data_IF_308074726706
#
_entry.id   IF_308074726706
#
_cell.length_a   1.000
_cell.length_b   1.000
_cell.length_c   1.000
_cell.angle_alpha   90.00
_cell.angle_beta   90.00
_cell.angle_gamma   90.00
#
_symmetry.space_group_name_H-M   'P 1'
#
loop_
_entity.id
_entity.type
_entity.pdbx_description
1 polymer ?
#
# COMPACT_ATOMS: atom_id res chain seq x y z
N UNK A 1 39.04 4.25 -0.25
CA UNK A 1 37.43 5.01 -1.14
C UNK A 1 36.71 5.16 -1.78
N UNK A 2 37.61 5.01 -3.43
CA UNK A 2 37.20 5.07 -4.73
C UNK A 2 36.81 3.53 -4.91
N UNK A 3 37.38 2.55 -4.38
CA UNK A 3 36.90 1.18 -4.85
C UNK A 3 35.87 0.70 -3.45
N UNK A 4 35.69 1.11 -2.78
CA UNK A 4 35.00 1.21 -1.87
C UNK A 4 32.96 1.93 -2.88
N UNK A 5 33.21 2.96 -2.54
CA UNK A 5 31.90 3.33 -3.92
C UNK A 5 31.95 3.05 -4.75
N UNK A 6 32.80 2.03 -5.69
CA UNK A 6 32.35 1.08 -7.03
C UNK A 6 31.63 -0.11 -6.89
N UNK A 7 32.08 -0.92 -5.30
CA UNK A 7 31.19 -2.04 -4.73
C UNK A 7 30.09 -1.27 -4.55
N UNK A 8 30.22 -0.09 -3.89
CA UNK A 8 28.93 0.19 -3.17
C UNK A 8 27.65 0.58 -4.39
N UNK A 9 28.22 0.93 -5.33
CA UNK A 9 27.54 0.89 -7.01
C UNK A 9 27.11 -0.28 -7.79
N UNK A 10 27.75 -1.22 -7.36
CA UNK A 10 27.12 -2.68 -7.73
C UNK A 10 26.03 -3.22 -6.92
N UNK A 11 25.96 -3.18 -5.68
CA UNK A 11 25.30 -3.57 -4.75
C UNK A 11 23.96 -2.38 -5.17
N UNK A 12 24.16 -1.10 -5.28
CA UNK A 12 22.96 -0.09 -4.96
C UNK A 12 22.09 -0.38 -6.44
N UNK A 13 22.81 -1.44 -7.87
CA UNK A 13 22.27 -1.82 -8.86
C UNK A 13 20.74 -2.99 -8.69
N UNK A 14 21.21 -3.38 -7.14
CA UNK A 14 20.70 -5.26 -6.54
C UNK A 14 19.71 -4.58 -5.79
N UNK A 15 19.04 -3.56 -5.69
CA UNK A 15 18.01 -2.97 -4.58
C UNK A 15 16.65 -3.14 -5.56
N UNK A 16 15.97 -4.09 -4.93
CA UNK A 16 14.63 -4.64 -5.24
C UNK A 16 13.12 -3.35 -4.49
N UNK A 17 12.39 -2.99 -5.29
CA UNK A 17 11.73 -1.77 -4.49
C UNK A 17 9.99 -3.14 -4.26
N UNK A 18 9.38 -3.35 -3.57
CA UNK A 18 8.36 -3.34 -2.81
C UNK A 18 7.38 -2.89 -1.66
N UNK A 19 6.55 -3.19 -2.14
CA UNK A 19 5.37 -2.03 -1.41
C UNK A 19 3.90 -2.26 -0.94
N UNK A 20 4.35 -4.04 -0.27
CA UNK A 20 3.07 -4.51 0.29
C UNK A 20 2.46 -4.17 2.07
N UNK A 21 1.55 -4.17 2.00
CA UNK A 21 1.14 -4.30 3.87
C UNK A 21 1.78 -5.36 4.37
N UNK A 22 1.87 -6.77 3.98
CA UNK A 22 2.67 -8.03 4.44
C UNK A 22 3.82 -7.51 5.30
N UNK A 23 4.65 -7.03 4.30
CA UNK A 23 5.76 -6.39 5.23
C UNK A 23 5.60 -5.94 6.35
N UNK A 24 4.65 -5.07 7.23
CA UNK A 24 4.40 -5.21 8.21
C UNK A 24 3.73 -6.23 9.49
N UNK A 25 3.03 -7.17 9.09
CA UNK A 25 2.88 -8.35 9.47
C UNK A 25 4.18 -9.17 10.18
N UNK A 26 4.96 -9.59 9.53
CA UNK A 26 6.61 -9.93 9.40
C UNK A 26 6.78 -10.34 11.10
N UNK A 27 6.80 -11.68 11.33
CA UNK A 27 7.48 -12.20 12.91
C UNK A 27 6.33 -11.62 13.93
N UNK A 28 4.82 -11.52 13.94
CA UNK A 28 3.90 -11.03 14.86
C UNK A 28 3.96 -12.48 15.70
N UNK A 29 3.56 -12.27 16.77
CA UNK A 29 2.60 -14.01 17.10
C UNK A 29 0.96 -14.18 16.88
N UNK A 30 0.94 -13.01 16.51
CA UNK A 30 -0.86 -13.04 15.47
C UNK A 30 -0.70 -13.21 14.35
N UNK A 31 0.69 -13.17 13.13
CA UNK A 31 0.52 -13.93 12.11
C UNK A 31 1.24 -15.56 12.16
N UNK A 32 2.26 -15.39 13.05
CA UNK A 32 2.47 -16.96 13.64
C UNK A 32 1.14 -17.87 13.81
N UNK A 33 -0.36 -17.03 14.82
CA UNK A 33 -1.33 -18.15 14.94
C UNK A 33 -2.03 -18.08 13.44
N UNK A 34 -2.55 -16.68 12.59
CA UNK A 34 -3.04 -16.85 10.92
C UNK A 34 -2.67 -17.90 10.35
N UNK A 35 -0.81 -17.71 10.25
CA UNK A 35 -0.46 -18.87 9.36
C UNK A 35 -1.02 -20.77 10.19
N UNK A 36 -0.87 -20.59 11.50
CA UNK A 36 -1.56 -21.90 12.30
C UNK A 36 -2.76 -22.33 11.95
N UNK A 37 -3.62 -21.10 11.64
CA UNK A 37 -4.89 -21.01 11.45
C UNK A 37 -5.21 -21.73 9.67
N UNK A 38 -4.09 -21.22 9.09
CA UNK A 38 -4.55 -21.48 7.71
C UNK A 38 -3.79 -22.88 7.84
N UNK A 39 -2.85 -23.35 7.83
CA UNK A 39 -2.21 -24.62 7.97
C UNK A 39 -3.26 -25.19 8.14
N UNK A 40 -3.67 -25.38 8.94
CA UNK A 40 -4.61 -26.90 9.85
C UNK A 40 -6.11 -26.67 10.08
N UNK A 41 -6.44 -25.67 9.35
CA UNK A 41 -8.21 -25.48 9.28
C UNK A 41 -8.43 -24.73 8.09
N UNK A 42 -7.68 -24.88 7.11
CA UNK A 42 -8.23 -24.31 5.74
C UNK A 42 -8.24 -25.69 4.48
N UNK A 43 -9.99 -25.11 3.66
CA UNK A 43 -10.95 -26.17 3.05
C UNK A 43 -10.03 -26.09 1.96
N UNK A 44 -9.07 -27.00 0.73
CA UNK A 44 -9.01 -26.95 -0.18
C UNK A 44 -9.84 -25.80 -1.38
N UNK A 45 -9.36 -24.77 -1.96
CA UNK A 45 -10.22 -24.27 -2.97
C UNK A 45 -10.62 -22.54 -2.28
N UNK A 46 -10.14 -22.20 -0.69
CA UNK A 46 -10.34 -21.00 -0.70
C UNK A 46 -9.21 -19.70 -0.73
N UNK A 47 -7.96 -20.11 -1.50
CA UNK A 47 -6.77 -19.80 -1.09
C UNK A 47 -6.67 -18.58 -2.92
N UNK A 48 -7.28 -19.46 -3.92
CA UNK A 48 -7.61 -18.60 -5.16
C UNK A 48 -8.59 -17.39 -5.00
N UNK A 49 -8.85 -16.36 -3.80
CA UNK A 49 -9.59 -15.49 -4.36
C UNK A 49 -9.07 -14.01 -3.97
N UNK A 50 -9.31 -13.29 -4.03
CA UNK A 50 -9.47 -11.57 -3.11
C UNK A 50 -11.17 -11.28 -3.14
N UNK A 51 -11.36 -10.21 -2.18
CA UNK A 51 -12.53 -9.81 -1.88
C UNK A 51 -12.93 -8.14 -2.13
N UNK A 52 -13.16 -8.17 -3.41
CA UNK A 52 -13.65 -6.35 -3.78
C UNK A 52 -15.14 -5.99 -2.69
N UNK A 53 -14.62 -4.66 -2.45
CA UNK A 53 -15.99 -4.73 -1.12
C UNK A 53 -16.87 -2.86 -1.72
N UNK A 54 -17.62 -3.24 -2.13
CA UNK A 54 -18.47 -2.03 -2.84
C UNK A 54 -19.78 -1.24 -1.92
N UNK A 55 -19.12 -0.16 -1.23
CA UNK A 55 -20.48 0.32 -0.46
C UNK A 55 -20.88 1.61 -1.03
N UNK A 56 -21.64 1.49 -0.46
CA UNK A 56 -23.12 2.04 -1.58
C UNK A 56 -23.59 2.99 -0.37
N UNK A 57 -23.45 4.28 -1.03
CA UNK A 57 -24.80 5.37 0.09
C UNK A 57 -25.75 6.40 -0.24
N UNK A 58 -26.27 6.71 0.75
CA UNK A 58 -27.15 7.53 0.45
C UNK A 58 -28.45 7.70 1.51
N UNK A 59 -29.28 8.04 0.87
CA UNK A 59 -30.75 8.35 1.98
C UNK A 59 -31.06 7.36 2.50
N UNK A 60 -31.68 6.25 1.22
CA UNK A 60 -32.08 5.13 1.42
C UNK A 60 -31.70 3.84 0.38
N UNK A 61 -30.86 3.38 0.44
CA UNK A 61 -30.13 2.56 -0.37
C UNK A 61 -31.11 1.32 -1.08
N UNK A 62 -32.20 1.15 0.36
CA UNK A 62 -33.13 0.30 0.43
C UNK A 62 -34.00 0.33 -0.72
N UNK A 63 -34.04 1.17 -1.37
CA UNK A 63 -35.56 1.85 -2.14
C UNK A 63 -35.83 0.78 -3.63
N UNK A 64 -36.40 0.48 -4.01
CA UNK A 64 -36.61 0.02 -5.29
C UNK A 64 -35.84 -0.08 -6.20
N UNK A 65 -35.31 1.60 -6.73
CA UNK A 65 -35.36 1.92 -7.72
C UNK A 65 -33.54 1.99 -7.52
N UNK A 66 -33.10 2.20 -6.57
CA UNK A 66 -31.56 2.13 -5.78
C UNK A 66 -30.74 0.57 -5.61
N UNK A 67 -31.92 -0.29 -5.56
CA UNK A 67 -31.90 -1.48 -5.44
C UNK A 67 -31.57 -2.01 -7.13
N UNK A 68 -32.91 -1.75 -8.12
CA UNK A 68 -32.30 -1.86 -9.43
C UNK A 68 -31.22 -1.59 -10.14
N UNK A 69 -30.69 0.03 -9.81
CA UNK A 69 -29.72 0.60 -10.12
C UNK A 69 -28.25 -0.48 -9.49
N UNK A 70 -28.38 -0.64 -8.09
CA UNK A 70 -26.97 -1.89 -8.03
C UNK A 70 -27.19 -2.70 -9.19
N UNK A 71 -28.22 -3.63 -9.18
CA UNK A 71 -28.35 -4.87 -10.04
C UNK A 71 -27.78 -4.58 -11.57
N UNK A 72 -28.16 -3.03 -11.97
CA UNK A 72 -27.45 -2.57 -13.33
C UNK A 72 -26.21 -2.47 -13.18
N UNK A 73 -25.43 -1.84 -12.12
CA UNK A 73 -24.18 -1.63 -12.15
C UNK A 73 -23.72 -3.21 -12.30
N UNK A 74 -24.13 -4.24 -11.41
CA UNK A 74 -23.60 -5.36 -11.39
C UNK A 74 -23.33 -6.28 -12.52
N UNK A 75 -24.40 -5.68 -13.38
CA UNK A 75 -24.40 -6.48 -14.87
C UNK A 75 -23.85 -5.88 -15.84
N UNK A 76 -23.47 -4.08 -15.89
CA UNK A 76 -22.18 -3.36 -16.33
C UNK A 76 -20.86 -4.32 -16.09
N UNK A 77 -20.55 -4.62 -14.70
CA UNK A 77 -19.45 -5.23 -14.31
C UNK A 77 -19.43 -6.80 -14.74
N UNK A 78 -20.29 -7.41 -14.91
CA UNK A 78 -20.38 -8.77 -15.63
C UNK A 78 -19.85 -8.45 -17.12
N UNK A 79 -20.16 -7.33 -17.88
CA UNK A 79 -20.08 -6.86 -19.39
C UNK A 79 -18.41 -6.73 -19.80
N UNK A 80 -18.30 -6.29 -19.11
CA UNK A 80 -16.51 -5.89 -18.76
C UNK A 80 -16.06 -7.24 -19.09
N UNK A 81 -15.11 -7.34 -20.05
CA UNK A 81 -14.10 -8.23 -20.05
C UNK A 81 -12.93 -8.57 -18.70
N UNK A 82 -12.60 -7.30 -19.24
CA UNK A 82 -11.26 -7.12 -18.26
C UNK A 82 -11.85 -7.68 -16.71
N UNK A 83 -13.40 -7.15 -16.38
CA UNK A 83 -13.51 -7.29 -14.81
C UNK A 83 -14.07 -8.99 -14.69
N UNK A 84 -14.95 -9.11 -15.88
CA UNK A 84 -15.58 -10.18 -15.36
C UNK A 84 -14.53 -11.89 -15.77
N UNK A 85 -13.52 -11.87 -16.36
CA UNK A 85 -12.67 -12.56 -16.74
C UNK A 85 -11.77 -12.73 -14.92
N UNK A 86 -12.29 -12.24 -14.26
CA UNK A 86 -11.10 -12.29 -13.00
C UNK A 86 -12.24 -12.99 -12.14
N UNK A 87 -13.48 -12.76 -12.47
CA UNK A 87 -14.60 -12.93 -11.35
C UNK A 87 -14.53 -14.71 -11.28
N UNK A 88 -15.16 -14.90 -9.53
CA UNK A 88 -15.61 -16.58 -9.27
C UNK A 88 -16.83 -17.36 -10.36
N UNK A 89 -16.89 -18.45 -10.22
CA UNK A 89 -17.87 -19.21 -11.32
C UNK A 89 -19.05 -19.54 -10.39
N UNK A 90 -19.01 -19.25 -9.09
CA UNK A 90 -19.94 -20.05 -8.11
C UNK A 90 -21.01 -18.85 -7.74
N UNK A 91 -20.27 -17.73 -7.05
CA UNK A 91 -21.01 -16.24 -6.27
C UNK A 91 -20.12 -14.98 -6.89
N UNK A 92 -20.13 -14.34 -8.10
CA UNK A 92 -19.06 -13.48 -8.46
C UNK A 92 -19.61 -11.74 -7.46
N UNK A 93 -20.72 -11.91 -7.67
CA UNK A 93 -21.49 -10.75 -7.00
C UNK A 93 -22.13 -11.31 -5.28
N UNK A 94 -22.08 -10.67 -4.98
CA UNK A 94 -23.25 -10.83 -3.77
C UNK A 94 -23.38 -9.40 -2.97
N UNK A 95 -24.35 -8.71 -3.44
CA UNK A 95 -25.22 -7.44 -3.42
C UNK A 95 -26.66 -7.78 -2.72
N UNK A 96 -27.34 -7.10 -2.10
CA UNK A 96 -28.89 -6.75 -1.21
C UNK A 96 -29.82 -6.97 -1.95
N UNK A 97 -29.37 -6.48 -3.77
CA UNK A 97 -30.44 -6.85 -5.08
C UNK A 97 -30.94 -8.34 -5.09
N UNK A 98 -29.54 -8.85 -5.17
CA UNK A 98 -29.72 -10.09 -5.58
C UNK A 98 -30.02 -11.43 -4.69
N UNK A 99 -30.28 -11.11 -3.41
CA UNK A 99 -30.90 -11.88 -2.50
C UNK A 99 -32.42 -10.92 -2.11
N UNK A 100 -32.67 -10.36 -2.64
CA UNK A 100 -34.12 -9.93 -2.16
C UNK A 100 -34.67 -10.22 -4.14
N UNK A 101 -33.93 -10.27 -4.58
CA UNK A 101 -34.87 -11.13 -5.86
C UNK A 101 -34.99 -12.34 -6.02
N UNK A 102 -33.61 -12.74 -5.35
CA UNK A 102 -33.84 -14.37 -5.25
C UNK A 102 -34.80 -15.10 -4.67
N UNK A 103 -35.24 -14.25 -3.18
CA UNK A 103 -36.37 -14.53 -2.52
C UNK A 103 -37.52 -14.52 -3.60
N UNK A 104 -37.63 -13.99 -4.05
CA UNK A 104 -38.85 -13.45 -4.89
C UNK A 104 -38.89 -14.11 -6.01
N UNK A 105 -38.40 -14.76 -6.44
CA UNK A 105 -38.26 -15.79 -7.63
C UNK A 105 -38.66 -16.92 -7.20
N UNK A 106 -37.54 -17.38 -5.98
CA UNK A 106 -38.33 -18.79 -4.93
C UNK A 106 -39.70 -18.67 -4.49
N UNK A 107 -40.65 -17.49 -4.30
CA UNK A 107 -41.61 -17.05 -4.11
C UNK A 107 -42.31 -17.80 -5.56
N UNK A 108 -42.20 -16.82 -6.51
CA UNK A 108 -43.42 -17.54 -7.46
C UNK A 108 -43.05 -18.78 -8.36
N UNK A 109 -41.87 -19.51 -8.03
CA UNK A 109 -41.91 -21.05 -8.55
C UNK A 109 -42.42 -21.96 -7.12
N UNK A 110 -42.41 -21.57 -6.36
CA UNK A 110 -43.34 -22.52 -4.83
C UNK A 110 -44.79 -21.98 -5.10
N UNK A 111 -45.24 -21.07 -5.30
CA UNK A 111 -46.87 -20.93 -6.68
C UNK A 111 -47.10 -21.88 -7.63
N UNK A 112 -46.09 -21.48 -8.02
CA UNK A 112 -46.50 -22.75 -9.03
C UNK A 112 -46.60 -24.04 -9.09
N UNK A 113 -45.61 -24.52 -8.28
CA UNK A 113 -45.54 -25.72 -7.88
C UNK A 113 -47.60 -26.03 -6.92
N UNK A 114 -47.77 -25.52 -5.90
CA UNK A 114 -49.05 -25.52 -5.66
C UNK A 114 -50.22 -26.00 -6.27
N UNK A 115 -50.14 -24.62 -7.83
CA UNK A 115 -51.09 -24.53 -8.79
C UNK A 115 -51.33 -26.02 -9.38
N UNK A 116 -50.47 -26.66 -9.27
CA UNK A 116 -51.00 -28.50 -10.35
C UNK A 116 -51.23 -29.47 -9.46
N UNK A 117 -51.36 -29.45 -8.36
CA UNK A 117 -51.33 -30.41 -7.71
C UNK A 117 -52.94 -30.29 -6.66
N UNK A 118 -54.05 -30.45 -8.19
CA UNK A 118 -55.42 -30.15 -7.63
C UNK A 118 -56.07 -30.86 -8.44
N UNK A 119 -55.89 -32.51 -8.15
CA UNK A 119 -55.91 -33.29 -8.66
C UNK A 119 -55.38 -34.99 -8.27
N UNK A 120 -56.08 -35.24 -7.14
CA UNK A 120 -56.06 -37.08 -6.84
C UNK A 120 -54.73 -37.32 -5.98
N UNK A 121 -54.22 -37.43 -4.68
CA UNK A 121 -53.51 -37.99 -4.23
C UNK A 121 -54.57 -37.95 -2.50
N UNK A 122 -55.30 -39.76 -2.26
CA UNK A 122 -55.12 -39.93 -0.78
C UNK A 122 -54.31 -40.47 -0.90
N UNK A 123 -53.60 -40.58 0.49
CA UNK A 123 -52.42 -41.05 0.66
C UNK A 123 -51.79 -40.43 1.96
N UNK A 124 -51.49 -41.01 2.89
CA UNK A 124 -50.69 -40.65 4.71
C UNK A 124 -49.53 -40.39 4.32
N UNK A 125 -48.44 -39.89 4.04
CA UNK A 125 -47.43 -39.97 5.00
C UNK A 125 -46.73 -38.45 4.28
N UNK A 126 -46.65 -37.29 5.34
CA UNK A 126 -46.30 -36.03 5.30
C UNK A 126 -45.48 -35.58 5.93
N UNK A 127 -44.52 -36.44 6.72
CA UNK A 127 -43.59 -35.87 7.58
C UNK A 127 -42.20 -35.77 7.49
N UNK A 128 -41.75 -35.92 6.50
CA UNK A 128 -40.72 -36.77 6.17
C UNK A 128 -39.30 -35.63 4.51
N UNK A 129 -40.72 -34.50 4.29
CA UNK A 129 -40.12 -33.87 2.88
C UNK A 129 -39.05 -32.53 3.39
N UNK A 130 -38.87 -32.51 4.61
CA UNK A 130 -38.33 -31.05 4.98
C UNK A 130 -36.78 -30.91 5.31
N UNK A 131 -36.28 -31.98 4.50
CA UNK A 131 -34.70 -32.00 5.25
C UNK A 131 -34.04 -32.61 3.58
N UNK A 132 -34.42 -32.48 2.62
CA UNK A 132 -33.26 -32.92 1.58
C UNK A 132 -33.37 -31.27 0.56
N UNK A 133 -32.68 -30.68 0.69
CA UNK A 133 -32.35 -29.79 -0.53
C UNK A 133 -31.40 -30.12 -1.13
N UNK A 134 -32.01 -31.07 -2.06
CA UNK A 134 -31.07 -31.96 -3.24
C UNK A 134 -32.03 -31.73 -4.58
N UNK A 135 -31.32 -30.98 -5.06
CA UNK A 135 -31.92 -30.78 -7.04
C UNK A 135 -32.90 -31.84 -7.11
N UNK A 136 -33.97 -31.36 -7.58
CA UNK A 136 -34.86 -32.06 -8.64
C UNK A 136 -35.36 -31.10 -9.66
N UNK A 137 -35.05 -30.55 -10.69
CA UNK A 137 -35.33 -29.97 -11.76
C UNK A 137 -34.70 -29.16 -12.84
N UNK A 138 -34.08 -28.91 -13.82
CA UNK A 138 -33.26 -28.05 -14.45
C UNK A 138 -33.30 -26.50 -14.19
N UNK A 139 -31.90 -26.62 -13.57
CA UNK A 139 -32.02 -25.22 -13.08
C UNK A 139 -31.51 -23.95 -14.34
N UNK A 140 -32.23 -23.27 -14.99
CA UNK A 140 -31.77 -21.89 -15.68
C UNK A 140 -31.54 -21.14 -15.11
N UNK A 141 -30.27 -20.74 -15.09
CA UNK A 141 -29.24 -20.43 -14.92
C UNK A 141 -29.99 -18.77 -14.37
N UNK A 142 -30.19 -18.17 -13.37
CA UNK A 142 -30.61 -16.88 -12.75
C UNK A 142 -30.06 -15.98 -12.90
N UNK A 143 -30.04 -15.21 -14.47
CA UNK A 143 -29.33 -14.06 -14.61
C UNK A 143 -29.47 -12.71 -14.04
N UNK A 144 -28.98 -11.92 -14.02
CA UNK A 144 -29.38 -10.33 -13.26
C UNK A 144 -30.43 -9.69 -14.08
N UNK A 145 -30.41 -9.70 -15.09
CA UNK A 145 -31.67 -9.12 -16.24
C UNK A 145 -32.47 -9.84 -15.23
N UNK A 146 -32.88 -11.02 -15.08
CA UNK A 146 -34.11 -11.58 -14.49
C UNK A 146 -34.62 -10.85 -12.92
N UNK A 147 -33.45 -11.19 -12.58
CA UNK A 147 -33.23 -10.38 -10.94
C UNK A 147 -33.77 -8.81 -11.45
N UNK A 148 -33.22 -8.11 -12.22
CA UNK A 148 -33.80 -6.95 -12.56
C UNK A 148 -35.67 -6.64 -13.00
N UNK A 149 -35.75 -7.75 -13.57
CA UNK A 149 -37.10 -7.49 -13.85
C UNK A 149 -37.82 -8.08 -12.78
N UNK A 150 -37.79 -8.98 -11.99
CA UNK A 150 -38.67 -9.60 -10.72
C UNK A 150 -38.80 -8.41 -10.02
N UNK A 151 -38.07 -7.48 -10.07
CA UNK A 151 -38.10 -6.33 -8.67
C UNK A 151 -38.59 -5.50 -9.45
N UNK A 152 -38.16 -5.02 -10.72
CA UNK A 152 -38.81 -4.55 -11.66
C UNK A 152 -40.92 -3.99 -11.76
N UNK A 153 -40.86 -5.41 -11.48
CA UNK A 153 -42.55 -5.31 -11.46
C UNK A 153 -43.62 -5.39 -10.77
N UNK A 154 -42.34 -5.33 -9.45
CA UNK A 154 -43.54 -5.09 -8.22
C UNK A 154 -43.45 -4.13 -7.42
N UNK A 155 -44.78 -3.66 -7.22
CA UNK A 155 -45.15 -2.45 -6.43
C UNK A 155 -44.75 -2.03 -5.31
N UNK A 156 -44.79 -0.83 -4.95
CA UNK A 156 -43.95 -0.43 -3.36
C UNK A 156 -44.02 -1.75 -2.38
N UNK A 157 -45.39 -1.82 -2.23
CA UNK A 157 -45.85 -1.96 -0.59
C UNK A 157 -45.29 -3.58 -0.62
N UNK A 158 -45.57 -4.06 -2.23
CA UNK A 158 -44.80 -5.66 -2.50
C UNK A 158 -43.37 -5.79 -2.22
N UNK A 159 -42.59 -4.73 -2.62
CA UNK A 159 -41.63 -4.30 -1.93
C UNK A 159 -40.77 -4.26 -0.94
N UNK A 160 -41.62 -3.45 -0.08
CA UNK A 160 -41.43 -3.41 1.18
C UNK A 160 -41.58 -4.40 1.90
N UNK A 161 -42.83 -5.05 1.78
CA UNK A 161 -42.94 -6.67 2.33
C UNK A 161 -41.76 -7.66 2.23
N UNK A 162 -41.06 -7.83 0.97
CA UNK A 162 -40.28 -8.55 0.64
C UNK A 162 -38.85 -7.87 1.79
N UNK A 163 -38.56 -6.69 1.61
CA UNK A 163 -37.50 -6.16 2.42
C UNK A 163 -37.45 -6.64 3.70
N UNK A 164 -38.24 -5.86 3.92
CA UNK A 164 -38.90 -5.98 5.84
C UNK A 164 -38.61 -7.99 5.86
N UNK A 165 -39.13 -8.80 4.95
CA UNK A 165 -39.40 -10.14 5.45
C UNK A 165 -37.59 -10.70 5.27
N UNK A 166 -37.54 -10.29 4.19
CA UNK A 166 -35.94 -10.88 3.99
C UNK A 166 -34.30 -10.50 5.08
N UNK A 167 -34.64 -8.71 5.95
CA UNK A 167 -33.85 -8.37 6.28
C UNK A 167 -34.69 -8.49 7.74
N UNK A 168 -35.55 -9.25 8.09
CA UNK A 168 -36.08 -9.70 9.30
C UNK A 168 -35.05 -10.45 10.26
N UNK A 169 -35.24 -10.27 11.56
CA UNK A 169 -34.30 -10.95 12.89
C UNK A 169 -34.11 -12.50 12.48
N UNK A 170 -35.35 -12.91 12.16
CA UNK A 170 -35.00 -14.36 11.36
C UNK A 170 -35.28 -14.28 9.77
N UNK A 171 -34.61 -13.12 8.98
CA UNK A 171 -34.44 -13.72 7.81
C UNK A 171 -33.45 -14.08 7.18
N UNK A 172 -32.95 -13.78 6.44
CA UNK A 172 -31.66 -13.67 5.63
C UNK A 172 -30.55 -13.73 6.00
N UNK A 173 -30.06 -14.49 6.85
CA UNK A 173 -28.32 -13.87 7.45
C UNK A 173 -27.68 -13.37 6.39
N UNK A 174 -27.38 -13.78 5.03
CA UNK A 174 -26.36 -13.17 4.06
C UNK A 174 -27.03 -11.90 3.77
N UNK A 175 -28.13 -11.44 3.79
CA UNK A 175 -28.50 -10.26 3.60
C UNK A 175 -28.26 -9.23 4.59
N UNK A 176 -28.63 -9.51 5.96
CA UNK A 176 -27.92 -9.11 7.27
C UNK A 176 -26.75 -8.87 7.31
N UNK A 177 -25.54 -9.70 6.71
CA UNK A 177 -24.37 -9.41 6.81
C UNK A 177 -23.84 -8.04 5.73
N UNK A 178 -24.39 -8.03 4.60
CA UNK A 178 -24.38 -6.74 3.84
C UNK A 178 -24.85 -5.52 3.98
N UNK A 179 -25.52 -5.25 5.76
CA UNK A 179 -26.16 -3.93 6.75
C UNK A 179 -25.14 -3.69 7.39
N UNK A 180 -25.11 -2.69 7.69
CA UNK A 180 -24.08 -1.89 8.43
C UNK A 180 -24.72 -2.20 9.83
N UNK A 181 -23.60 -2.55 11.37
CA UNK A 181 -23.92 -2.85 12.37
C UNK A 181 -25.14 -1.65 13.16
N UNK A 182 -24.82 -0.53 12.45
CA UNK A 182 -26.33 0.46 12.82
C UNK A 182 -27.45 0.33 12.30
N UNK A 183 -27.86 -0.61 11.12
CA UNK A 183 -29.26 -1.11 10.59
C UNK A 183 -30.04 -1.69 11.70
N UNK A 184 -31.47 -1.37 11.61
CA UNK A 184 -31.89 -2.32 12.53
C UNK A 184 -33.08 -3.31 11.31
N UNK A 185 -33.11 -4.62 12.21
CA UNK A 185 -33.58 -5.55 10.92
C UNK A 185 -34.93 -5.27 10.97
N UNK A 186 -35.92 -5.60 9.77
CA UNK A 186 -36.81 -5.26 9.29
C UNK A 186 -37.45 -4.09 8.78
N UNK A 187 -36.45 -3.14 8.75
CA UNK A 187 -36.19 -1.52 8.41
C UNK A 187 -36.69 -1.87 7.23
N UNK A 188 -37.32 -1.01 6.25
CA UNK A 188 -37.32 -0.52 4.61
C UNK A 188 -35.94 0.24 3.97
N UNK A 189 -35.79 0.83 5.27
CA UNK A 189 -34.67 2.11 5.13
C UNK A 189 -33.12 1.66 5.67
N UNK A 190 -32.05 2.05 4.63
CA UNK A 190 -30.98 2.11 5.27
C UNK A 190 -29.61 3.47 4.45
N UNK A 191 -29.00 3.54 5.01
CA UNK A 191 -28.11 4.84 4.66
C UNK A 191 -27.15 4.00 4.03
N UNK A 192 -27.33 2.96 3.81
CA UNK A 192 -25.70 2.08 3.09
C UNK A 192 -26.10 0.74 3.51
N UNK A 193 -25.31 0.19 2.51
CA UNK A 193 -25.57 -1.58 2.23
C UNK A 193 -23.90 -1.65 1.48
N UNK A 194 -23.58 -3.09 1.42
CA UNK A 194 -22.22 -3.64 0.95
C UNK A 194 -23.07 -4.24 -0.34
N UNK A 195 -21.93 -4.64 -1.30
CA UNK A 195 -21.80 -5.53 -2.41
C UNK A 195 -20.01 -6.03 -2.35
N UNK A 196 -20.08 -7.48 -2.26
CA UNK A 196 -19.25 -8.60 -2.28
C UNK A 196 -19.29 -8.45 -3.47
N UNK A 197 -17.97 -8.40 -4.20
CA UNK A 197 -17.09 -9.11 -5.66
C UNK A 197 -15.69 -9.70 -5.12
N UNK A 198 -16.47 -11.14 -5.74
CA UNK A 198 -15.26 -12.45 -5.40
C UNK A 198 -14.20 -12.41 -6.87
N UNK A 199 -13.01 -12.14 -7.14
CA UNK A 199 -11.96 -12.08 -7.70
C UNK A 199 -11.34 -13.67 -7.71
N UNK A 200 -11.53 -14.07 -8.45
CA UNK A 200 -10.18 -15.68 -8.54
C UNK A 200 -8.97 -14.87 -8.63
N UNK A 201 -7.94 -15.56 -8.01
CA UNK A 201 -6.66 -15.23 -7.51
C UNK A 201 -5.71 -16.17 -8.62
N UNK A 202 -5.11 -15.78 -10.03
CA UNK A 202 -4.13 -17.29 -10.20
C UNK A 202 -2.92 -17.70 -9.65
N UNK A 203 -2.80 -17.53 -8.41
CA UNK A 203 -1.98 -18.20 -7.70
C UNK A 203 -1.11 -17.20 -6.89
N UNK A 204 -1.75 -15.18 -6.91
CA UNK A 204 -1.11 -14.56 -6.46
C UNK A 204 -2.40 -14.12 -5.33
N UNK A 205 -1.90 -14.60 -4.35
CA UNK A 205 -2.84 -14.05 -3.28
C UNK A 205 -2.45 -12.79 -2.90
N UNK A 206 -3.30 -12.10 -2.01
CA UNK A 206 -3.63 -10.65 -1.29
C UNK A 206 -2.03 -11.19 -0.06
N UNK A 207 -2.25 -12.16 0.13
CA UNK A 207 -1.05 -12.70 1.58
C UNK A 207 0.05 -13.01 0.63
N UNK A 208 0.57 -13.14 -0.56
CA UNK A 208 1.64 -13.89 -1.16
C UNK A 208 2.30 -13.05 -1.19
N UNK A 209 3.58 -13.55 -1.11
CA UNK A 209 4.89 -12.99 -1.71
C UNK A 209 4.84 -11.95 -3.00
N UNK A 210 4.23 -12.51 -3.83
CA UNK A 210 3.77 -11.90 -5.30
C UNK A 210 2.81 -11.05 -5.42
N UNK A 211 2.73 -10.46 -4.62
CA UNK A 211 1.33 -9.62 -4.10
C UNK A 211 0.03 -10.44 -4.91
N UNK A 212 -0.85 -9.06 -5.07
CA UNK A 212 -2.21 -9.32 -6.73
C UNK A 212 -1.26 -9.19 -7.45
N UNK A 213 -1.93 -10.18 -8.88
CA UNK A 213 -1.67 -9.81 -10.18
C UNK A 213 -2.00 -8.64 -10.58
N UNK A 214 -0.95 -8.36 -11.70
CA UNK A 214 -1.48 -6.67 -12.48
C UNK A 214 -3.05 -6.98 -13.30
N UNK A 215 -3.48 -8.24 -13.99
CA UNK A 215 -4.83 -8.45 -13.86
C UNK A 215 -5.75 -8.14 -13.05
N UNK A 216 -5.94 -8.90 -11.86
CA UNK A 216 -6.59 -8.73 -10.77
C UNK A 216 -6.49 -7.33 -10.20
N UNK A 217 -5.62 -6.36 -10.01
CA UNK A 217 -4.85 -5.02 -9.78
C UNK A 217 -6.24 -4.35 -11.38
N UNK A 218 -5.94 -4.70 -12.42
CA UNK A 218 -6.64 -3.38 -13.26
C UNK A 218 -7.84 -3.86 -13.25
N UNK A 219 -8.44 -5.07 -13.13
CA UNK A 219 -10.07 -4.99 -12.85
C UNK A 219 -10.57 -4.65 -11.23
N UNK A 220 -9.58 -4.21 -10.58
CA UNK A 220 -10.72 -3.63 -8.90
C UNK A 220 -10.22 -1.89 -9.84
N UNK A 221 -9.70 -1.59 -10.05
CA UNK A 221 -9.54 -0.25 -10.73
C UNK A 221 -10.28 0.16 -11.65
N UNK A 222 -10.65 -0.90 -12.28
CA UNK A 222 -11.89 -0.78 -13.32
C UNK A 222 -12.82 -0.46 -13.23
N UNK A 223 -13.16 -1.64 -12.44
CA UNK A 223 -14.55 -1.38 -11.35
C UNK A 223 -14.72 -0.37 -10.30
N UNK A 224 -13.64 0.36 -9.47
CA UNK A 224 -13.90 1.29 -8.85
C UNK A 224 -13.86 2.34 -9.94
N UNK A 225 -13.81 2.90 -11.62
CA UNK A 225 -13.86 3.47 -11.75
C UNK A 225 -15.25 3.51 -12.79
N UNK A 226 -16.11 2.53 -13.01
CA UNK A 226 -17.02 2.37 -13.16
C UNK A 226 -18.24 2.52 -11.72
N UNK A 227 -17.77 2.52 -11.13
CA UNK A 227 -18.73 2.67 -9.48
C UNK A 227 -18.87 4.22 -9.77
N UNK A 228 -17.32 4.70 -9.61
CA UNK A 228 -17.41 6.52 -9.32
C UNK A 228 -17.80 7.08 -10.76
N UNK A 229 -18.71 6.11 -11.55
CA UNK A 229 -19.67 7.06 -12.75
C UNK A 229 -21.33 7.03 -12.51
N UNK A 230 -21.33 6.15 -11.49
CA UNK A 230 -22.54 6.29 -10.97
C UNK A 230 -23.30 7.47 -9.97
N UNK A 231 -24.23 7.79 -10.21
CA UNK A 231 -24.49 9.26 -9.58
C UNK A 231 -24.76 9.08 -8.03
N UNK A 232 -24.41 7.68 -7.77
CA UNK A 232 -24.73 7.33 -5.91
C UNK A 232 -23.29 7.25 -5.34
N UNK A 233 -23.00 7.87 -4.26
CA UNK A 233 -21.89 7.55 -3.35
C UNK A 233 -21.51 5.85 -3.39
N UNK A 234 -20.64 5.48 -4.28
CA UNK A 234 -20.24 4.20 -4.23
C UNK A 234 -18.53 4.85 -3.58
N UNK A 235 -18.18 3.29 -2.98
CA UNK A 235 -17.09 3.45 -2.44
C UNK A 235 -16.44 2.12 -2.03
N UNK A 236 -15.38 1.93 -3.42
CA UNK A 236 -14.62 0.37 -3.54
C UNK A 236 -13.45 0.45 -2.95
N UNK A 237 -13.62 -1.07 -2.26
CA UNK A 237 -11.84 -1.60 -1.80
C UNK A 237 -11.69 -2.69 -2.22
N UNK A 238 -10.43 -2.58 -2.40
CA UNK A 238 -10.17 -4.14 -3.02
C UNK A 238 -8.23 -3.95 -2.54
N UNK A 239 -8.15 -4.78 -2.29
CA UNK A 239 -6.29 -5.21 -2.12
C UNK A 239 -5.55 -4.35 -3.37
N UNK A 240 -5.48 -4.85 -4.10
CA UNK A 240 -5.24 -4.19 -5.85
C UNK A 240 -5.42 -2.93 -5.65
N UNK A 241 -6.56 -2.11 -5.72
CA UNK A 241 -6.90 -0.47 -5.50
C UNK A 241 -5.89 -0.23 -4.51
N UNK A 242 -6.18 -0.53 -3.18
CA UNK A 242 -4.88 0.06 -1.76
C UNK A 242 -3.78 0.06 -2.61
N UNK A 243 -3.19 -1.33 -2.91
CA UNK A 243 -1.52 -1.37 -3.32
C UNK A 243 -1.03 -0.26 -4.29
N UNK A 244 -1.98 -0.28 -5.38
CA UNK A 244 -1.92 0.59 -6.29
C UNK A 244 -1.69 2.07 -5.97
N UNK A 245 -2.85 2.68 -4.71
CA UNK A 245 -2.85 3.90 -4.89
C UNK A 245 -1.28 4.06 -3.78
N UNK A 246 -0.86 3.30 -3.00
CA UNK A 246 0.17 3.00 -2.18
C UNK A 246 1.51 3.39 -3.44
N UNK A 247 1.74 2.38 -4.10
CA UNK A 247 2.53 2.82 -5.27
C UNK A 247 2.63 3.89 -5.97
N UNK A 248 1.72 5.01 -6.43
CA UNK A 248 1.23 5.92 -7.09
C UNK A 248 1.89 7.04 -5.83
N UNK A 249 1.44 6.70 -4.66
CA UNK A 249 1.71 8.27 -3.72
C UNK A 249 2.92 7.95 -2.70
N UNK A 250 4.16 6.50 -3.35
CA UNK A 250 5.35 6.67 -2.86
C UNK A 250 5.72 7.00 -4.24
N UNK A 251 5.71 6.35 -5.72
CA UNK A 251 6.74 7.44 -6.58
C UNK A 251 6.28 9.04 -6.84
N UNK A 252 4.81 9.37 -6.29
CA UNK A 252 4.40 10.52 -6.83
C UNK A 252 5.61 11.28 -5.34
N UNK A 253 5.80 10.96 -4.19
CA UNK A 253 6.75 11.71 -2.94
C UNK A 253 8.13 11.58 -3.62
N UNK A 254 8.98 10.28 -4.06
CA UNK A 254 10.00 10.37 -4.77
C UNK A 254 10.44 11.20 -5.09
N UNK A 255 9.55 11.09 -6.56
CA UNK A 255 9.48 12.54 -7.50
C UNK A 255 10.05 13.68 -7.30
N UNK A 256 8.52 14.03 -5.90
CA UNK A 256 8.46 15.66 -5.86
C UNK A 256 9.32 15.81 -4.72
N UNK A 257 9.45 15.04 -3.53
CA UNK A 257 9.96 14.87 -2.43
C UNK A 257 11.95 15.12 -2.63
N UNK A 258 12.34 14.31 -3.38
CA UNK A 258 13.61 14.10 -3.63
C UNK A 258 14.45 15.29 -3.72
N UNK A 259 14.23 15.73 -5.22
CA UNK A 259 14.11 17.19 -5.93
C UNK A 259 14.07 18.25 -5.28
N UNK A 260 12.96 18.37 -4.44
CA UNK A 260 12.67 19.89 -3.60
C UNK A 260 13.83 19.40 -2.31
N UNK A 261 13.79 18.61 -1.51
CA UNK A 261 14.71 18.37 -0.46
C UNK A 261 16.42 18.61 -0.73
N UNK A 262 16.62 18.30 -2.16
CA UNK A 262 17.63 18.54 -2.81
C UNK A 262 17.92 20.29 -2.98
N UNK A 263 17.05 20.63 -3.74
CA UNK A 263 17.03 21.94 -4.18
C UNK A 263 16.67 22.97 -2.38
N UNK A 264 16.41 22.53 -1.30
CA UNK A 264 16.62 23.20 -0.04
C UNK A 264 18.19 23.11 0.24
N UNK A 265 18.76 22.07 0.28
CA UNK A 265 20.06 21.57 0.28
C UNK A 265 21.37 22.82 -0.37
N UNK A 266 20.58 23.12 -1.61
CA UNK A 266 21.54 23.75 -2.54
C UNK A 266 21.38 24.99 -2.13
N UNK A 267 20.05 25.45 -1.44
CA UNK A 267 19.96 26.71 -1.10
C UNK A 267 20.66 27.36 0.04
N UNK A 268 20.47 26.23 0.88
CA UNK A 268 21.47 26.19 2.04
C UNK A 268 22.37 26.01 2.08
N UNK A 269 23.48 25.13 0.93
CA UNK A 269 24.88 25.86 0.98
C UNK A 269 25.09 26.72 0.21
N UNK A 270 24.71 27.56 -0.48
CA UNK A 270 24.91 28.56 -1.02
C UNK A 270 24.66 29.72 -0.46
N UNK A 271 23.73 29.71 0.68
CA UNK A 271 23.78 30.63 1.78
C UNK A 271 24.84 30.48 2.80
N UNK A 272 25.07 29.33 3.03
CA UNK A 272 26.15 28.88 4.06
C UNK A 272 27.60 29.01 3.76
N UNK A 273 27.98 28.42 2.33
CA UNK A 273 29.33 28.84 1.94
C UNK A 273 30.01 29.95 1.19
N UNK A 274 29.14 30.03 0.25
CA UNK A 274 28.63 30.90 -0.46
C UNK A 274 29.91 30.71 -1.30
N UNK A 275 30.10 30.21 -1.64
CA UNK A 275 31.44 29.21 -2.58
C UNK A 275 31.25 27.97 -3.52
N UNK A 276 31.25 28.40 -4.87
CA UNK A 276 30.70 27.19 -5.47
C UNK A 276 31.12 25.62 -5.27
N UNK A 277 32.80 25.40 -5.60
CA UNK A 277 33.89 24.63 -4.99
C UNK A 277 32.86 23.65 -4.18
N UNK A 278 32.78 24.28 -2.63
CA UNK A 278 32.42 23.97 -1.67
C UNK A 278 31.16 23.76 -1.72
N UNK A 279 29.88 24.10 -2.46
CA UNK A 279 28.61 24.04 -2.55
C UNK A 279 28.29 22.48 -3.71
N UNK A 280 29.41 22.20 -4.20
CA UNK A 280 29.74 21.05 -5.13
C UNK A 280 30.18 19.69 -4.83
N UNK A 281 30.94 20.24 -3.50
CA UNK A 281 31.82 19.14 -3.00
C UNK A 281 30.54 18.55 -2.01
N UNK A 282 29.90 19.47 -1.21
CA UNK A 282 28.92 19.38 -0.34
C UNK A 282 27.78 18.11 -1.37
N UNK A 283 27.13 18.65 -2.70
CA UNK A 283 26.82 17.71 -3.04
C UNK A 283 27.01 16.68 -3.55
N UNK A 284 28.16 16.44 -4.15
CA UNK A 284 29.12 15.26 -4.37
C UNK A 284 29.09 14.57 -3.02
N UNK A 285 29.24 14.53 -1.54
CA UNK A 285 29.41 13.85 -0.64
C UNK A 285 28.10 13.46 -0.34
N UNK A 286 27.49 14.32 -0.41
CA UNK A 286 25.20 13.67 -0.58
C UNK A 286 25.50 12.39 -1.15
N UNK A 287 25.58 12.33 -2.33
CA UNK A 287 25.50 12.03 -3.15
C UNK A 287 26.03 10.10 -3.16
N UNK A 288 27.96 10.83 -2.64
CA UNK A 288 28.49 9.45 -2.86
C UNK A 288 27.69 8.54 -1.33
N UNK A 289 27.15 9.46 -0.47
CA UNK A 289 26.92 8.63 1.28
C UNK A 289 25.38 7.90 0.96
N UNK A 290 24.79 8.08 0.00
CA UNK A 290 23.44 7.85 -0.28
C UNK A 290 23.68 6.81 -1.38
N UNK A 291 24.31 6.58 -2.23
CA UNK A 291 24.99 5.59 -3.14
C UNK A 291 25.65 4.53 -2.27
N UNK A 292 26.40 4.81 -1.26
CA UNK A 292 26.90 4.06 -0.28
C UNK A 292 25.36 3.25 0.53
N UNK A 293 24.62 4.32 0.68
CA UNK A 293 23.04 3.43 1.41
C UNK A 293 22.60 2.31 1.19
N UNK A 294 22.66 2.90 -0.87
CA UNK A 294 21.65 1.94 -1.66
C UNK A 294 22.65 1.00 -1.68
N UNK A 295 23.61 0.94 -1.79
CA UNK A 295 24.73 -0.40 -2.00
C UNK A 295 24.46 -1.08 -0.76
N UNK A 296 24.88 -0.41 0.37
CA UNK A 296 24.50 -1.61 1.36
C UNK A 296 23.08 -2.15 1.89
N UNK A 297 22.41 -1.52 1.12
CA UNK A 297 20.75 -2.37 1.07
C UNK A 297 21.07 -3.61 -0.02
N UNK A 298 21.51 -3.64 -1.34
CA UNK A 298 21.41 -4.04 -1.96
C UNK A 298 22.29 -5.42 -1.56
N UNK A 299 23.31 -5.10 -0.72
CA UNK A 299 24.54 -6.28 -0.54
C UNK A 299 23.58 -6.63 0.91
N UNK A 300 22.71 -5.87 1.48
CA UNK A 300 22.02 -6.83 2.78
C UNK A 300 20.88 -7.34 2.22
N UNK A 301 20.25 -7.59 1.18
CA UNK A 301 19.42 -7.94 0.72
C UNK A 301 17.79 -7.16 1.28
N UNK A 302 18.13 -5.92 1.27
CA UNK A 302 16.85 -4.76 2.07
C UNK A 302 16.35 -4.53 0.91
N UNK A 303 15.13 -4.76 1.33
CA UNK A 303 14.30 -3.62 0.07
C UNK A 303 13.74 -2.41 0.26
N UNK A 304 13.51 -1.68 -0.87
CA UNK A 304 13.21 -0.29 -0.55
C UNK A 304 12.01 -0.24 -0.40
N UNK A 305 11.22 -0.11 1.14
CA UNK A 305 10.03 0.32 0.80
C UNK A 305 9.51 1.58 1.14
N UNK A 306 8.37 1.77 1.74
CA UNK A 306 8.02 3.11 1.88
C UNK A 306 8.37 3.96 3.06
N UNK A 307 8.53 3.07 4.16
CA UNK A 307 9.52 3.98 5.27
C UNK A 307 10.93 4.53 5.21
N UNK A 308 11.39 3.00 4.03
CA UNK A 308 12.82 4.01 3.47
C UNK A 308 12.99 4.86 2.52
N UNK A 309 11.70 5.76 2.12
CA UNK A 309 11.84 7.11 2.04
C UNK A 309 12.64 8.03 2.90
N UNK A 310 12.12 7.44 4.00
CA UNK A 310 12.47 8.87 5.08
C UNK A 310 14.17 8.98 5.01
N UNK A 311 14.67 8.07 4.71
CA UNK A 311 16.24 8.00 5.18
C UNK A 311 17.15 8.70 4.04
N UNK A 312 17.17 8.86 2.39
CA UNK A 312 17.44 9.20 2.15
C UNK A 312 17.48 11.25 2.83
N UNK A 313 16.30 11.70 2.98
CA UNK A 313 15.95 12.89 3.32
C UNK A 313 16.64 13.24 4.55
N UNK A 314 16.77 12.04 5.26
CA UNK A 314 17.71 12.23 6.94
C UNK A 314 19.14 12.62 6.56
N UNK A 315 19.22 11.50 5.57
CA UNK A 315 20.82 11.80 5.35
C UNK A 315 21.33 13.11 4.80
N UNK A 316 20.56 13.46 4.15
CA UNK A 316 20.82 14.83 3.39
C UNK A 316 21.40 15.75 4.37
N UNK A 317 19.99 15.56 5.46
CA UNK A 317 20.31 17.23 6.35
C UNK A 317 21.55 16.65 7.20
N UNK A 318 21.75 15.22 7.41
CA UNK A 318 22.88 14.96 8.50
C UNK A 318 24.29 15.09 8.02
N UNK A 319 24.54 15.03 6.49
CA UNK A 319 25.49 15.49 5.10
C UNK A 319 25.73 16.77 5.23
N UNK A 320 24.61 17.85 5.50
CA UNK A 320 24.76 19.26 5.51
C UNK A 320 25.48 19.55 6.69
N UNK A 321 24.78 18.98 7.87
CA UNK A 321 25.77 19.45 9.50
C UNK A 321 27.09 18.84 9.18
N UNK A 322 27.12 17.46 8.73
CA UNK A 322 28.77 17.55 8.75
C UNK A 322 29.56 18.30 7.85
N UNK A 323 29.14 18.57 6.05
CA UNK A 323 29.93 19.56 5.62
C UNK A 323 30.47 20.81 6.36
N UNK A 324 28.95 21.53 7.14
CA UNK A 324 29.04 22.85 7.61
C UNK A 324 30.26 22.91 8.48
N UNK A 325 30.39 22.09 9.67
CA UNK A 325 31.46 21.81 10.34
C UNK A 325 32.59 22.30 9.87
N UNK A 326 32.79 21.20 9.16
CA UNK A 326 34.07 20.95 8.78
C UNK A 326 34.68 21.71 7.94
N UNK A 327 33.53 22.33 6.82
CA UNK A 327 34.17 23.40 6.20
C UNK A 327 34.36 24.90 6.82
N UNK A 328 33.53 25.30 7.30
CA UNK A 328 33.34 26.38 8.25
C UNK A 328 34.65 26.11 9.13
N UNK A 329 35.33 25.69 10.21
CA UNK A 329 36.25 25.29 10.74
C UNK A 329 37.69 25.17 9.93
N UNK A 330 37.98 24.68 8.92
CA UNK A 330 38.74 24.72 8.12
C UNK A 330 38.84 26.35 7.34
N UNK A 331 37.73 26.90 6.84
CA UNK A 331 37.77 28.04 6.44
C UNK A 331 38.38 29.11 7.50
N UNK A 332 38.00 28.94 8.73
CA UNK A 332 38.05 30.37 9.65
C UNK A 332 39.56 29.65 9.95
N UNK A 333 40.55 28.63 10.03
CA UNK A 333 41.50 28.66 9.94
C UNK A 333 42.48 28.92 8.84
N UNK A 334 42.04 29.52 7.91
CA UNK A 334 42.67 29.36 6.26
C UNK A 334 42.47 31.35 6.74
N UNK A 335 41.64 31.65 7.21
CA UNK A 335 41.28 33.23 7.40
C UNK A 335 42.26 33.77 8.62
N UNK A 336 42.70 32.70 9.51
CA UNK A 336 43.21 33.37 10.66
C UNK A 336 45.20 33.81 10.09
N UNK A 337 44.99 34.93 10.44
CA UNK A 337 46.55 35.70 9.98
C UNK A 337 48.00 35.27 11.04
N UNK A 338 48.34 33.97 10.78
CA UNK A 338 48.81 32.69 11.65
C UNK A 338 50.39 34.10 10.49
N UNK A 339 51.50 33.88 10.73
CA UNK A 339 52.94 34.24 10.52
C UNK A 339 53.31 33.63 9.91
N UNK A 340 52.62 33.38 8.48
CA UNK A 340 53.40 32.45 7.36
C UNK A 340 52.18 32.34 6.56
N UNK A 341 52.41 31.28 5.52
CA UNK A 341 51.52 31.02 4.51
C UNK A 341 50.99 29.90 4.68
N UNK A 342 49.31 30.30 5.24
CA UNK A 342 48.70 29.03 5.78
C UNK A 342 48.42 27.69 4.68
N UNK A 343 49.00 26.73 4.96
CA UNK A 343 49.18 25.45 4.46
C UNK A 343 48.21 24.94 4.15
N UNK A 344 47.05 24.57 3.50
CA UNK A 344 45.63 23.68 2.89
C UNK A 344 45.72 22.44 3.75
N UNK A 345 46.68 21.60 3.66
CA UNK A 345 47.08 20.82 4.69
C UNK A 345 46.82 20.79 6.30
N UNK A 346 47.41 21.38 6.61
CA UNK A 346 47.75 21.56 7.86
C UNK A 346 46.12 22.63 8.31
N UNK A 347 45.61 23.72 7.88
CA UNK A 347 44.40 23.97 8.34
C UNK A 347 43.67 23.07 8.54
N UNK A 348 43.26 21.99 6.90
CA UNK A 348 41.97 21.41 7.13
C UNK A 348 42.55 20.03 8.39
N UNK A 349 43.89 20.03 8.59
CA UNK A 349 44.10 18.99 9.62
C UNK A 349 43.54 19.45 10.79
N UNK A 350 44.00 20.78 11.11
CA UNK A 350 43.55 21.45 12.71
C UNK A 350 42.13 21.22 12.55
N UNK A 351 41.03 21.54 11.21
CA UNK A 351 40.25 21.83 11.37
C UNK A 351 39.17 20.01 11.42
N UNK A 352 39.99 19.23 11.45
CA UNK A 352 39.22 18.08 11.59
C UNK A 352 39.95 17.70 12.95
N UNK A 353 40.67 17.60 13.54
CA UNK A 353 41.26 17.68 15.17
C UNK A 353 40.08 18.30 15.62
N UNK A 354 39.40 20.02 15.74
CA UNK A 354 38.89 20.54 16.28
C UNK A 354 37.29 20.10 16.42
N UNK A 355 37.22 19.34 15.33
CA UNK A 355 35.36 18.88 15.06
C UNK A 355 35.39 17.34 14.97
N UNK A 356 36.19 16.70 14.95
CA UNK A 356 36.34 14.89 14.72
C UNK A 356 36.04 14.45 16.08
N UNK A 357 36.19 14.56 17.00
CA UNK A 357 35.58 14.07 18.31
C UNK A 357 33.97 14.23 18.45
N UNK A 358 33.83 15.65 18.26
CA UNK A 358 32.42 15.74 18.59
C UNK A 358 31.29 14.94 16.98
N UNK A 359 31.77 14.84 16.07
CA UNK A 359 31.36 14.30 15.06
C UNK A 359 30.71 13.04 15.29
N UNK A 360 31.92 12.31 15.52
CA UNK A 360 32.30 10.92 16.04
C UNK A 360 30.98 10.53 16.94
N UNK A 361 31.03 11.56 17.93
CA UNK A 361 29.99 11.65 19.08
C UNK A 361 28.64 11.37 18.53
N UNK A 362 28.22 12.69 17.76
CA UNK A 362 26.98 12.86 17.13
C UNK A 362 26.90 11.68 16.22
N UNK A 363 27.47 10.99 15.40
CA UNK A 363 27.06 9.94 14.66
C UNK A 363 26.96 8.67 15.30
N UNK A 364 28.40 8.61 16.45
CA UNK A 364 27.76 7.05 16.92
C UNK A 364 25.97 6.93 18.31
N UNK A 365 25.82 8.28 18.81
CA UNK A 365 24.75 8.27 19.47
C UNK A 365 23.34 8.53 18.23
N UNK A 366 23.32 9.22 17.23
CA UNK A 366 22.45 9.02 16.27
C UNK A 366 22.29 7.45 15.84
N UNK A 367 23.33 6.36 15.14
CA UNK A 367 23.42 5.42 14.90
C UNK A 367 22.68 4.22 16.08
N UNK A 368 23.28 4.40 17.18
CA UNK A 368 22.89 3.83 18.28
C UNK A 368 21.19 3.39 18.55
N UNK A 369 20.73 5.12 18.10
CA UNK A 369 19.47 5.52 18.21
C UNK A 369 18.13 4.58 16.80
N UNK A 370 18.98 4.94 16.09
CA UNK A 370 18.51 3.82 14.86
C UNK A 370 18.26 2.41 14.50
N UNK A 371 20.02 2.05 15.68
CA UNK A 371 19.92 0.80 15.83
C UNK A 371 19.07 -0.06 16.82
N UNK A 372 18.51 1.02 17.87
CA UNK A 372 17.12 0.38 18.85
C UNK A 372 15.92 -0.25 18.01
N UNK A 373 15.55 0.30 16.82
CA UNK A 373 14.69 -0.35 16.20
C UNK A 373 15.12 -2.42 15.56
N UNK A 374 16.20 -2.08 15.75
CA UNK A 374 16.31 -4.02 15.74
C UNK A 374 15.94 -5.05 16.59
N UNK A 375 15.07 -4.33 17.84
CA UNK A 375 14.44 -4.77 18.67
C UNK A 375 12.85 -5.42 18.54
N UNK A 376 12.22 -4.34 17.49
CA UNK A 376 10.82 -4.29 16.78
C UNK A 376 11.31 -6.19 16.05
N UNK A 377 10.00 -6.37 16.63
CA UNK A 377 9.50 -7.17 15.57
C UNK A 377 9.22 -7.32 14.20
N UNK A 378 8.84 -6.52 14.24
CA UNK A 378 8.08 -5.66 12.39
C UNK A 378 9.77 -5.70 11.80
N UNK A 379 9.58 -6.58 10.78
CA UNK A 379 11.20 -6.80 9.85
C UNK A 379 11.17 -5.19 9.34
N UNK A 380 10.31 -3.81 8.70
CA UNK A 380 10.78 -3.13 7.84
C UNK A 380 11.55 -2.17 8.61
N UNK A 381 11.37 -2.12 10.61
CA UNK A 381 11.37 -1.30 11.48
C UNK A 381 12.93 -1.22 11.45
N UNK A 382 13.28 -3.07 11.72
CA UNK A 382 14.74 -3.70 11.72
C UNK A 382 15.44 -2.63 10.55
N UNK A 383 14.88 -3.16 9.30
CA UNK A 383 15.60 -2.36 8.01
C UNK A 383 16.22 -1.30 7.86
N UNK A 384 14.69 -0.08 8.11
CA UNK A 384 14.79 1.34 8.60
C UNK A 384 15.90 1.93 9.47
N UNK A 385 15.98 1.07 10.58
CA UNK A 385 17.13 1.26 11.69
C UNK A 385 18.75 0.82 11.24
N UNK A 386 18.64 -0.35 10.87
CA UNK A 386 20.34 -0.39 9.91
C UNK A 386 20.64 0.00 8.77
N UNK A 387 19.72 0.59 7.55
CA UNK A 387 20.17 1.12 6.79
C UNK A 387 20.17 2.81 7.20
N UNK A 388 19.54 3.07 7.97
CA UNK A 388 19.40 4.74 8.52
C UNK A 388 20.97 4.49 9.67
N UNK A 389 21.43 3.48 10.48
CA UNK A 389 22.36 3.22 11.38
C UNK A 389 23.69 3.48 10.06
N UNK A 390 24.22 2.53 8.85
CA UNK A 390 24.61 2.44 8.05
C UNK A 390 25.12 3.49 7.10
N UNK A 391 24.02 4.25 6.94
CA UNK A 391 23.84 5.99 6.10
C UNK A 391 24.70 6.82 7.08
N UNK A 392 24.38 6.63 8.18
CA UNK A 392 24.66 7.95 9.08
C UNK A 392 26.44 7.87 9.74
N UNK A 393 26.55 6.50 9.09
CA UNK A 393 28.40 5.70 9.74
C UNK A 393 28.74 6.45 8.00
N UNK A 394 28.24 6.13 6.89
CA UNK A 394 29.22 6.44 6.15
C UNK A 394 29.31 7.75 5.70
N UNK A 395 28.02 8.90 6.42
CA UNK A 395 28.11 10.33 6.50
C UNK A 395 29.38 10.80 7.47
N UNK A 396 29.75 10.21 8.58
CA UNK A 396 30.85 10.41 8.99
C UNK A 396 32.37 10.14 8.08
N UNK A 397 32.27 9.13 7.13
CA UNK A 397 33.44 8.64 6.37
C UNK A 397 33.72 9.53 5.58
N UNK A 398 32.70 9.65 5.05
CA UNK A 398 32.02 10.79 3.54
C UNK A 398 33.16 11.91 3.70
N UNK A 399 31.83 12.81 4.82
CA UNK A 399 32.84 14.30 5.20
C UNK A 399 33.70 14.28 6.36
N UNK A 400 34.25 13.68 7.06
CA UNK A 400 35.11 13.39 7.91
C UNK A 400 36.48 13.05 7.61
N UNK A 401 36.60 11.87 6.12
CA UNK A 401 37.63 11.89 5.12
C UNK A 401 37.85 12.26 3.77
N UNK A 402 36.75 11.78 3.14
CA UNK A 402 36.80 11.55 1.71
C UNK A 402 36.49 12.47 1.07
N UNK A 403 35.73 13.63 1.52
CA UNK A 403 35.49 15.08 1.06
C UNK A 403 36.62 15.95 1.66
N UNK A 404 37.11 15.93 2.80
CA UNK A 404 38.17 16.61 3.00
C UNK A 404 39.53 16.33 2.11
N UNK A 405 39.60 15.31 2.01
CA UNK A 405 40.50 15.33 1.24
C UNK A 405 40.89 15.22 -0.07
N UNK A 406 39.52 15.53 -1.08
CA UNK A 406 39.30 15.88 -2.45
C UNK A 406 39.22 17.99 -2.17
N UNK A 407 38.92 18.07 -1.13
CA UNK A 407 38.68 19.86 -1.18
C UNK A 407 40.55 19.79 -1.37
N UNK A 408 41.26 19.34 -0.04
CA UNK A 408 42.71 19.83 0.11
C UNK A 408 43.64 19.70 -1.52
N UNK A 409 43.01 18.28 -2.11
CA UNK A 409 43.75 18.67 -3.51
C UNK A 409 43.64 19.27 -4.17
N UNK A 410 41.99 19.32 -4.23
CA UNK A 410 41.38 20.54 -5.37
C UNK A 410 42.07 22.26 -5.06
N UNK A 411 41.84 22.81 -4.05
CA UNK A 411 42.35 23.79 -3.27
C UNK A 411 44.10 23.92 -3.47
N UNK A 412 44.65 22.93 -3.46
CA UNK A 412 46.30 23.00 -3.37
C UNK A 412 46.75 22.70 -4.93
N UNK A 413 45.59 22.46 -6.20
CA UNK A 413 45.72 22.28 -7.60
C UNK A 413 45.63 23.73 -8.05
N UNK A 414 44.72 24.57 -7.26
CA UNK A 414 43.73 26.03 -7.82
C UNK A 414 44.97 26.77 -7.38
N UNK A 415 46.04 26.70 -5.99
CA UNK A 415 46.25 27.21 -5.68
C UNK A 415 47.80 27.06 -6.26
N UNK A 416 48.57 26.31 -6.82
CA UNK A 416 49.75 25.52 -7.72
C UNK A 416 49.28 26.77 -9.40
N UNK A 417 48.24 27.13 -9.62
CA UNK A 417 47.82 27.65 -10.70
C UNK A 417 47.40 29.45 -10.60
N UNK A 418 47.84 29.40 -9.33
CA UNK A 418 47.41 31.12 -9.03
C UNK A 418 46.09 31.41 -8.66
N UNK A 419 45.43 30.59 -8.10
CA UNK A 419 44.08 30.99 -7.94
C UNK A 419 44.00 30.40 -6.67
N UNK A 420 44.04 31.58 -5.78
CA UNK A 420 43.74 31.23 -4.72
C UNK A 420 42.18 32.02 -3.97
N UNK A 421 41.71 31.39 -2.62
CA UNK A 421 40.84 31.32 -2.77
C UNK A 421 39.93 31.40 -1.39
#
# INVERSE_FOLDING_TARGET
MLLVTAGMAVGAGQVDDESDLDQFETGSDARAAQEYIQQNFETEGQQDVTVIQAIQRGDNVLARESVIRSLELQQQIMEREEIAGTLTEETPILGIGNVLAQAQIQRQYGEDADGKDGEDADGKDGEDAARSGGSAGGSQEITIQDQIDVLSAMNEQEYEALVQEVLSEDGNRRALALMPSSYEPGSTTAKAHNTIITQRTEGGTPEGPEGLGEQETTAQLELRELANQEDEQYTVFGTGIITDEIDRSFSDSFTIVGPLALLFVVVALTVAYRDLLDIVLGVVGILVVLLWTFGFMGWAGITFNQLLISVPVLLIGLSIDYAIHVFMRHREHRNEETDGTPDVRGSMKTALFGVGVALVWVTATAAIGFLANLVSPIGPLQDFGLTSAFGITAALFVFGALIPALKVEIDGFLEARGIDR
#
